data_IF_393714191518
#
_entry.id   IF_393714191518
#
_cell.length_a   1.000
_cell.length_b   1.000
_cell.length_c   1.000
_cell.angle_alpha   90.00
_cell.angle_beta   90.00
_cell.angle_gamma   90.00
#
_symmetry.space_group_name_H-M   'P 1'
#
loop_
_entity.id
_entity.type
_entity.pdbx_description
1 polymer ?
#
# COMPACT_ATOMS: atom_id res chain seq x y z
N UNK A 1 -5.83 33.94 -4.91
CA UNK A 1 -5.33 33.12 -5.73
C UNK A 1 -5.93 31.85 -5.80
N UNK A 2 -7.13 31.32 -5.64
CA UNK A 2 -7.83 29.65 -5.14
C UNK A 2 -8.59 29.31 -6.50
N UNK A 3 -8.71 30.45 -7.55
CA UNK A 3 -9.91 30.23 -8.37
C UNK A 3 -9.57 29.84 -9.98
N UNK A 4 -8.20 29.65 -9.53
CA UNK A 4 -7.30 29.47 -10.82
C UNK A 4 -7.05 27.88 -10.89
N UNK A 5 -6.87 26.99 -9.57
CA UNK A 5 -6.46 25.73 -9.34
C UNK A 5 -7.73 25.01 -8.95
N UNK A 6 -8.47 24.64 -9.82
CA UNK A 6 -9.12 23.11 -10.04
C UNK A 6 -8.30 21.82 -9.46
N UNK A 7 -8.53 21.70 -7.97
CA UNK A 7 -8.42 19.73 -7.72
C UNK A 7 -9.04 19.17 -8.14
N UNK A 8 -8.54 18.00 -8.27
CA UNK A 8 -9.08 17.00 -8.48
C UNK A 8 -9.68 15.75 -7.38
N UNK A 9 -11.13 15.64 -7.30
CA UNK A 9 -11.92 15.47 -6.35
C UNK A 9 -12.16 14.24 -5.85
N UNK A 10 -12.22 13.51 -4.81
CA UNK A 10 -12.14 12.41 -4.21
C UNK A 10 -13.05 11.30 -4.62
N UNK A 11 -12.54 10.44 -5.42
CA UNK A 11 -13.02 9.16 -5.73
C UNK A 11 -13.51 7.87 -4.53
N UNK A 12 -12.49 8.41 -3.62
CA UNK A 12 -12.46 6.99 -2.91
C UNK A 12 -14.20 6.40 -2.69
N UNK A 13 -15.40 7.54 -2.39
CA UNK A 13 -16.44 6.84 -2.16
C UNK A 13 -17.34 6.11 -3.00
N UNK A 14 -16.62 5.85 -4.57
CA UNK A 14 -17.11 5.48 -5.73
C UNK A 14 -16.51 3.83 -5.54
N UNK A 15 -16.69 3.08 -6.40
CA UNK A 15 -16.22 1.61 -6.58
C UNK A 15 -14.92 1.72 -7.03
N UNK A 16 -14.25 2.89 -7.42
CA UNK A 16 -12.47 2.87 -7.70
C UNK A 16 -12.15 4.52 -7.23
N UNK A 17 -10.56 4.17 -6.77
CA UNK A 17 -10.10 5.33 -6.01
C UNK A 17 -9.97 6.42 -7.65
N UNK A 18 -9.65 7.80 -7.54
CA UNK A 18 -9.17 9.00 -8.16
C UNK A 18 -7.43 9.00 -8.74
N UNK A 19 -7.07 8.32 -9.82
CA UNK A 19 -5.47 8.15 -9.56
C UNK A 19 -4.73 9.41 -9.58
N UNK A 20 -5.61 11.30 -9.87
CA UNK A 20 -5.06 12.02 -9.70
C UNK A 20 -5.58 12.71 -8.65
N UNK A 21 -6.45 12.14 -7.93
CA UNK A 21 -7.00 12.60 -6.32
C UNK A 21 -5.59 12.67 -5.38
N UNK A 22 -5.03 13.57 -4.34
CA UNK A 22 -4.21 13.54 -3.75
C UNK A 22 -5.46 12.80 -2.48
N UNK A 23 -6.22 13.21 -2.18
CA UNK A 23 -6.64 12.65 -1.48
C UNK A 23 -7.29 11.29 -1.19
N UNK A 24 -7.13 10.61 -2.10
CA UNK A 24 -7.57 9.32 -2.48
C UNK A 24 -5.85 8.88 -2.04
N UNK A 25 -4.67 9.21 -3.00
CA UNK A 25 -3.58 8.91 -2.69
C UNK A 25 -2.99 8.73 -1.30
N UNK A 26 -3.58 9.58 -0.23
CA UNK A 26 -3.07 9.23 0.98
C UNK A 26 -4.06 9.06 1.68
N UNK A 27 -4.87 8.69 1.78
CA UNK A 27 -6.42 7.61 2.41
C UNK A 27 -5.68 6.43 2.12
N UNK A 28 -4.79 5.77 0.63
CA UNK A 28 -4.98 4.20 0.59
C UNK A 28 -3.10 3.84 0.80
N UNK A 29 -2.42 5.09 1.00
CA UNK A 29 -1.30 4.99 1.93
C UNK A 29 -1.21 4.48 3.98
N UNK A 30 -2.50 4.28 3.98
CA UNK A 30 -3.03 3.79 5.47
C UNK A 30 -2.67 1.98 5.65
N UNK A 31 -1.84 1.96 6.50
CA UNK A 31 -1.54 0.77 6.72
C UNK A 31 -2.65 -0.32 7.28
N UNK A 32 -2.73 -1.28 6.24
CA UNK A 32 -3.82 -2.69 6.83
C UNK A 32 -3.14 -4.21 6.67
N UNK A 33 -3.62 -4.65 8.05
CA UNK A 33 -2.88 -6.19 8.52
C UNK A 33 -3.15 -6.79 7.07
N UNK A 34 -2.24 -7.49 6.64
CA UNK A 34 -2.54 -8.52 5.52
C UNK A 34 -1.90 -9.88 5.47
N UNK A 35 -2.06 -10.76 5.31
CA UNK A 35 -2.17 -12.47 5.63
C UNK A 35 -1.16 -12.78 3.83
N UNK A 36 -0.02 -13.27 4.20
CA UNK A 36 0.75 -13.65 3.08
C UNK A 36 0.42 -14.99 2.57
N UNK A 37 -0.11 -15.16 1.26
CA UNK A 37 -0.61 -16.83 0.65
C UNK A 37 0.35 -17.20 -0.31
N UNK A 38 1.11 -16.70 -0.64
CA UNK A 38 2.30 -16.77 -1.45
C UNK A 38 3.67 -16.41 -1.20
N UNK A 39 4.93 -17.26 -1.80
CA UNK A 39 6.26 -16.56 -0.79
C UNK A 39 6.15 -15.49 -2.09
N UNK A 40 6.99 -14.32 -1.30
CA UNK A 40 7.39 -13.01 -2.09
C UNK A 40 8.85 -13.28 -2.55
N UNK A 41 9.19 -14.10 -3.12
CA UNK A 41 11.27 -13.58 -3.76
C UNK A 41 11.45 -12.39 -3.74
N UNK A 42 12.79 -11.98 -2.60
CA UNK A 42 13.56 -10.98 -3.32
C UNK A 42 12.52 -9.27 -2.54
N UNK A 43 11.34 -9.88 -1.74
CA UNK A 43 10.73 -9.00 -1.17
C UNK A 43 11.04 -8.75 0.58
N UNK A 44 11.67 -9.59 0.60
CA UNK A 44 11.96 -9.75 2.41
C UNK A 44 12.55 -8.79 2.91
N UNK A 45 13.56 -8.22 2.62
CA UNK A 45 14.27 -6.98 3.22
C UNK A 45 13.44 -5.97 3.40
N UNK A 46 12.09 -5.60 2.66
CA UNK A 46 11.13 -4.56 2.92
C UNK A 46 10.40 -4.73 4.10
N UNK A 47 10.16 -6.20 4.40
CA UNK A 47 9.17 -6.83 5.54
C UNK A 47 10.21 -6.99 6.85
N UNK A 48 11.24 -6.53 6.95
CA UNK A 48 12.54 -7.04 7.70
C UNK A 48 12.76 -5.98 8.74
N UNK A 49 12.10 -5.49 9.25
CA UNK A 49 12.26 -5.03 10.39
C UNK A 49 12.55 -5.58 11.92
N UNK A 50 12.82 -6.67 11.54
CA UNK A 50 13.08 -8.21 13.01
C UNK A 50 13.56 -9.06 12.62
N UNK A 51 14.31 -9.64 11.59
CA UNK A 51 14.36 -10.72 10.99
C UNK A 51 15.93 -10.86 10.00
N UNK A 52 17.52 -10.36 10.74
CA UNK A 52 18.46 -10.75 10.66
C UNK A 52 18.79 -11.57 10.10
N UNK A 53 18.42 -12.21 8.85
CA UNK A 53 18.95 -13.77 8.68
C UNK A 53 19.15 -13.95 7.56
N UNK A 54 19.82 -14.62 6.74
CA UNK A 54 20.32 -14.92 5.23
C UNK A 54 18.95 -15.76 4.44
N UNK A 55 18.92 -15.41 3.62
CA UNK A 55 18.37 -16.59 2.67
C UNK A 55 15.79 -15.86 2.61
N UNK A 56 16.33 -14.82 1.87
CA UNK A 56 14.80 -13.96 1.75
C UNK A 56 13.75 -14.95 1.01
N UNK A 57 13.50 -16.14 1.38
CA UNK A 57 11.97 -16.48 0.86
C UNK A 57 10.80 -15.52 2.05
N UNK A 58 10.00 -14.98 1.54
CA UNK A 58 9.12 -14.46 3.01
C UNK A 58 7.91 -15.68 3.16
N UNK A 59 8.34 -16.10 4.25
CA UNK A 59 6.91 -17.71 4.39
C UNK A 59 6.02 -17.25 4.35
N UNK A 60 5.12 -18.06 3.62
CA UNK A 60 3.53 -17.97 3.72
C UNK A 60 3.03 -17.96 4.68
N UNK A 61 1.90 -17.08 5.09
CA UNK A 61 1.21 -17.25 6.51
C UNK A 61 1.73 -16.32 7.23
N UNK A 62 2.57 -15.14 6.56
CA UNK A 62 3.24 -14.28 8.03
C UNK A 62 1.73 -13.13 7.78
N UNK A 63 1.76 -12.56 8.54
CA UNK A 63 1.20 -10.86 8.76
C UNK A 63 2.18 -9.85 8.32
N UNK A 64 1.90 -9.38 7.60
CA UNK A 64 2.42 -7.56 7.30
C UNK A 64 0.99 -6.76 7.24
N UNK A 65 2.00 -5.46 7.28
CA UNK A 65 1.72 -4.13 7.17
C UNK A 65 1.18 -3.41 6.40
N UNK A 66 0.56 -3.58 5.32
CA UNK A 66 0.70 -3.40 3.89
C UNK A 66 -0.18 -2.23 3.21
N UNK A 67 0.10 -0.77 2.21
CA UNK A 67 -1.21 -0.37 1.65
C UNK A 67 -1.27 -0.66 0.65
N UNK A 68 -3.12 -0.53 0.95
CA UNK A 68 -3.54 -0.97 -0.50
C UNK A 68 -3.71 -0.16 -1.26
N UNK A 69 -2.75 -0.17 -2.43
CA UNK A 69 -3.00 0.84 -3.48
C UNK A 69 -4.59 -0.08 -4.40
N UNK A 70 -5.05 0.59 -4.65
CA UNK A 70 -6.13 0.17 -5.51
C UNK A 70 -6.02 0.96 -6.82
N UNK A 71 -5.12 0.36 -7.27
CA UNK A 71 -4.66 0.53 -8.75
C UNK A 71 -4.99 -0.14 -9.85
#
# INVERSE_FOLDING_TARGET
MSEAYFRVESGALGPEENSLSLDDTLMSHEKLPVRTETAMPRLGAFFLERSRADSAVNPEGKWLNWACFCL
#
